data_IF_190554645180
#
_entry.id   IF_190554645180
#
_cell.length_a   1.000
_cell.length_b   1.000
_cell.length_c   1.000
_cell.angle_alpha   90.00
_cell.angle_beta   90.00
_cell.angle_gamma   90.00
#
_symmetry.space_group_name_H-M   'P 1'
#
loop_
_entity.id
_entity.type
_entity.pdbx_description
1 polymer ?
#
# COMPACT_ATOMS: atom_id res chain seq x y z
N UNK A 1 5.73 6.14 -37.59
CA UNK A 1 5.01 5.52 -36.37
C UNK A 1 5.14 5.32 -35.40
N UNK A 2 4.76 6.23 -34.55
CA UNK A 2 4.98 6.31 -32.80
C UNK A 2 3.99 5.80 -32.19
N UNK A 3 4.52 5.05 -30.87
CA UNK A 3 3.53 4.42 -29.91
C UNK A 3 3.55 5.18 -29.05
N UNK A 4 2.41 5.85 -28.56
CA UNK A 4 2.24 6.72 -27.29
C UNK A 4 2.16 5.60 -25.90
N UNK A 5 2.28 6.27 -24.77
CA UNK A 5 2.69 5.33 -23.57
C UNK A 5 1.49 5.24 -22.89
N UNK A 6 0.96 4.14 -22.38
CA UNK A 6 -0.42 3.96 -21.92
C UNK A 6 -0.29 4.44 -20.53
N UNK A 7 -1.13 5.85 -20.20
CA UNK A 7 -0.94 5.64 -18.77
C UNK A 7 -1.89 5.32 -18.26
N UNK A 8 -1.55 4.76 -17.03
CA UNK A 8 -2.74 4.24 -16.46
C UNK A 8 -3.85 5.31 -15.65
N UNK A 9 -4.95 5.64 -15.99
CA UNK A 9 -5.65 6.69 -15.13
C UNK A 9 -6.56 5.92 -14.02
N UNK A 10 -6.56 6.01 -13.10
CA UNK A 10 -8.04 6.15 -11.94
C UNK A 10 -9.41 5.40 -12.53
N UNK A 11 -8.96 4.41 -11.47
CA UNK A 11 -10.38 3.72 -11.12
C UNK A 11 -11.42 4.30 -9.93
N UNK A 12 -12.21 4.45 -10.03
CA UNK A 12 -13.55 5.43 -10.10
C UNK A 12 -14.77 4.89 -8.87
N UNK A 13 -15.03 6.11 -8.25
CA UNK A 13 -16.46 5.95 -6.98
C UNK A 13 -16.08 5.50 -5.88
N UNK A 14 -16.24 6.75 -5.24
CA UNK A 14 -17.37 7.06 -3.71
C UNK A 14 -17.52 8.47 -4.21
N UNK A 15 -18.44 8.78 -5.06
CA UNK A 15 -19.50 9.73 -5.02
C UNK A 15 -19.74 10.94 -3.49
N UNK A 16 -18.07 11.25 -3.92
CA UNK A 16 -17.93 13.02 -3.57
C UNK A 16 -17.04 14.15 -4.58
N UNK A 17 -17.85 14.99 -5.29
CA UNK A 17 -16.77 16.09 -6.13
C UNK A 17 -15.52 16.24 -5.26
N UNK A 18 -14.49 15.73 -5.18
CA UNK A 18 -13.34 15.81 -4.68
C UNK A 18 -12.63 17.22 -5.75
N UNK A 19 -12.37 18.02 -5.40
CA UNK A 19 -11.51 19.19 -6.62
C UNK A 19 -10.51 18.53 -6.80
N UNK A 20 -10.15 18.96 -8.38
CA UNK A 20 -8.76 18.30 -8.97
C UNK A 20 -7.86 18.40 -7.83
N UNK A 21 -7.44 19.44 -7.90
CA UNK A 21 -6.26 19.42 -6.27
C UNK A 21 -5.83 17.98 -5.40
N UNK A 22 -7.29 17.54 -4.75
CA UNK A 22 -7.31 16.19 -4.16
C UNK A 22 -7.16 14.78 -4.75
N UNK A 23 -7.29 14.92 -5.94
CA UNK A 23 -6.83 14.10 -6.95
C UNK A 23 -5.23 13.82 -7.31
N UNK A 24 -4.79 15.44 -7.84
CA UNK A 24 -3.39 15.64 -8.11
C UNK A 24 -2.94 15.52 -6.89
N UNK A 25 -2.89 15.81 -5.33
CA UNK A 25 -2.47 15.33 -4.16
C UNK A 25 -2.41 14.06 -4.08
N UNK A 26 -3.23 12.89 -4.06
CA UNK A 26 -3.25 11.62 -4.13
C UNK A 26 -2.37 10.76 -5.36
N UNK A 27 -2.13 11.25 -6.33
CA UNK A 27 -1.09 10.27 -7.21
C UNK A 27 0.24 11.43 -6.72
N UNK A 28 0.42 12.25 -6.51
CA UNK A 28 1.83 12.88 -5.90
C UNK A 28 2.32 11.87 -4.35
N UNK A 29 1.42 11.57 -3.60
CA UNK A 29 1.78 11.19 -2.46
C UNK A 29 1.99 9.25 -3.10
N UNK A 30 1.65 8.96 -4.13
CA UNK A 30 1.82 7.39 -4.97
C UNK A 30 2.96 7.61 -5.22
N UNK A 31 3.61 8.48 -6.09
CA UNK A 31 4.53 8.84 -6.73
C UNK A 31 6.00 8.79 -5.76
N UNK A 32 5.94 9.68 -4.80
CA UNK A 32 6.76 9.67 -3.50
C UNK A 32 6.88 8.55 -2.72
N UNK A 33 6.45 7.67 -2.73
CA UNK A 33 6.05 6.29 -2.24
C UNK A 33 6.66 5.45 -2.57
N UNK A 34 6.45 5.26 -4.23
CA UNK A 34 6.87 4.90 -5.36
C UNK A 34 8.43 4.76 -5.45
N UNK A 35 8.87 6.25 -5.43
CA UNK A 35 10.31 6.66 -5.16
C UNK A 35 11.45 6.07 -3.78
N UNK A 36 10.66 5.80 -2.94
CA UNK A 36 11.00 5.14 -1.90
C UNK A 36 11.52 3.49 -2.46
N UNK A 37 9.97 3.16 -2.74
CA UNK A 37 10.19 1.67 -2.97
C UNK A 37 11.27 1.25 -4.09
N UNK A 38 11.51 2.02 -5.24
CA UNK A 38 12.29 1.82 -5.88
C UNK A 38 13.75 1.66 -5.71
N UNK A 39 14.02 2.27 -4.05
CA UNK A 39 15.40 1.77 -3.57
C UNK A 39 15.73 0.63 -2.93
N UNK A 40 14.42 -0.26 -2.97
CA UNK A 40 14.69 -1.41 -1.98
C UNK A 40 15.68 -2.60 -2.78
N UNK A 41 16.12 -3.38 -2.16
CA UNK A 41 17.59 -4.12 -2.82
C UNK A 41 16.45 -4.88 -3.93
N UNK A 42 17.35 -6.08 -4.44
CA UNK A 42 17.25 -7.02 -5.56
C UNK A 42 16.39 -8.37 -4.89
N UNK A 43 16.13 -8.48 -3.79
CA UNK A 43 15.06 -9.16 -2.81
C UNK A 43 13.88 -8.92 -2.73
N UNK A 44 13.51 -8.13 -3.35
CA UNK A 44 12.23 -7.07 -3.22
C UNK A 44 11.44 -6.86 -4.95
N UNK A 45 10.35 -7.18 -4.49
CA UNK A 45 9.22 -6.61 -5.80
C UNK A 45 8.01 -6.24 -5.58
N UNK A 46 8.22 -4.97 -6.29
CA UNK A 46 6.92 -4.19 -6.07
C UNK A 46 6.22 -4.00 -7.19
N UNK A 47 4.92 -4.42 -6.42
CA UNK A 47 3.59 -3.86 -7.58
C UNK A 47 2.75 -2.62 -7.07
N UNK A 48 2.84 -1.76 -8.55
CA UNK A 48 2.39 -0.62 -8.44
C UNK A 48 0.64 -0.46 -9.07
N UNK A 49 -0.53 0.53 -8.17
CA UNK A 49 -1.78 -0.15 -8.98
C UNK A 49 -2.13 -1.21 -8.99
N UNK A 50 -2.27 -1.88 -8.05
CA UNK A 50 -2.58 -3.40 -8.11
C UNK A 50 -4.49 -3.40 -8.38
N UNK A 51 -4.91 -3.70 -9.32
CA UNK A 51 -6.29 -3.59 -9.55
C UNK A 51 -7.13 -4.93 -8.32
N UNK A 52 -8.03 -4.62 -7.62
CA UNK A 52 -8.73 -5.40 -6.64
C UNK A 52 -10.29 -5.44 -7.35
N UNK A 53 -10.34 -6.93 -7.66
CA UNK A 53 -11.53 -7.01 -8.06
C UNK A 53 -12.25 -6.22 -8.96
N UNK A 54 -13.66 -6.42 -8.92
CA UNK A 54 -14.59 -6.12 -10.58
C UNK A 54 -14.71 -4.48 -10.16
N UNK A 55 -15.20 -4.01 -8.68
CA UNK A 55 -15.33 -2.61 -8.62
C UNK A 55 -14.31 -1.44 -8.74
N UNK A 56 -13.38 -1.63 -9.61
CA UNK A 56 -12.78 -0.75 -9.22
C UNK A 56 -11.76 0.12 -9.01
N UNK A 57 -11.44 -0.50 -7.92
CA UNK A 57 -10.76 -0.26 -6.46
C UNK A 57 -8.94 -0.96 -6.70
N UNK A 58 -8.31 0.01 -6.48
CA UNK A 58 -6.79 -0.44 -7.12
C UNK A 58 -6.31 -0.30 -5.12
N UNK A 59 -5.66 -1.30 -5.23
CA UNK A 59 -4.13 -0.89 -4.18
C UNK A 59 -2.96 -0.32 -4.75
N UNK A 60 -2.32 0.95 -4.12
CA UNK A 60 -1.32 1.77 -4.51
C UNK A 60 0.00 0.69 -4.51
N UNK A 61 0.01 0.12 -3.89
CA UNK A 61 1.48 -0.80 -3.73
C UNK A 61 1.60 -1.76 -3.25
N UNK A 62 1.52 -3.05 -3.93
CA UNK A 62 1.83 -4.63 -3.20
C UNK A 62 3.16 -5.03 -3.01
N UNK A 63 3.93 -4.83 -2.06
CA UNK A 63 5.10 -5.14 -1.68
C UNK A 63 5.98 -6.40 -1.41
N UNK A 64 6.54 -7.01 -2.03
CA UNK A 64 7.02 -8.68 -1.58
C UNK A 64 8.25 -9.27 -1.47
N UNK A 65 8.80 -9.26 -0.44
CA UNK A 65 10.09 -9.57 -0.25
C UNK A 65 10.55 -10.41 1.18
N UNK A 66 11.59 -10.97 1.45
CA UNK A 66 12.24 -11.67 2.64
C UNK A 66 10.99 -11.13 3.61
N UNK A 67 10.84 -10.44 4.30
CA UNK A 67 9.96 -10.01 5.51
C UNK A 67 8.76 -10.49 5.46
N UNK A 68 7.97 -11.08 4.29
CA UNK A 68 6.42 -11.22 4.03
C UNK A 68 6.16 -10.50 2.56
N UNK A 69 4.85 -9.94 2.45
CA UNK A 69 4.23 -9.09 1.93
C UNK A 69 3.00 -8.12 2.58
N UNK A 70 3.09 -7.17 1.99
CA UNK A 70 2.66 -5.47 2.38
C UNK A 70 1.49 -5.18 1.70
N UNK A 71 0.70 -4.44 1.83
CA UNK A 71 -0.07 -3.40 1.30
C UNK A 71 0.02 -1.83 1.38
N UNK A 72 0.62 -1.31 1.05
CA UNK A 72 0.82 0.12 0.83
C UNK A 72 -0.19 1.09 0.75
N UNK A 73 -0.58 2.31 1.48
CA UNK A 73 -1.95 2.98 1.25
C UNK A 73 -1.10 4.29 1.25
N UNK A 74 -1.21 4.94 0.44
CA UNK A 74 -0.22 6.05 0.28
C UNK A 74 -1.88 7.37 0.91
N UNK A 75 -1.54 8.06 2.16
CA UNK A 75 -1.97 9.27 2.67
C UNK A 75 -0.84 10.38 2.20
N UNK A 76 -1.50 11.23 1.53
CA UNK A 76 -1.33 12.71 0.88
C UNK A 76 -1.84 13.67 2.36
N UNK A 77 -1.21 14.13 2.98
CA UNK A 77 -1.72 14.81 3.79
C UNK A 77 -0.57 16.26 4.07
N UNK A 78 -0.44 17.23 3.04
CA UNK A 78 0.40 18.21 3.18
C UNK A 78 0.24 19.15 4.21
N UNK A 79 1.38 19.20 4.56
CA UNK A 79 1.86 20.13 6.46
C UNK A 79 0.90 19.96 7.67
N UNK A 80 0.05 18.66 6.93
CA UNK A 80 -0.54 18.18 8.29
C UNK A 80 0.08 17.76 9.65
N UNK A 81 -1.16 17.72 10.69
CA UNK A 81 0.03 17.43 11.94
C UNK A 81 -1.51 15.88 12.49
N UNK A 82 -0.34 14.57 12.48
CA UNK A 82 -1.25 13.29 12.19
C UNK A 82 -0.97 12.96 13.45
N UNK A 83 -2.13 12.07 14.11
CA UNK A 83 -2.09 11.55 15.12
C UNK A 83 -2.73 10.21 14.97
N UNK A 84 -2.10 8.95 15.83
CA UNK A 84 -2.16 7.77 15.75
C UNK A 84 -2.62 7.43 17.13
N UNK A 85 -3.42 6.86 17.71
CA UNK A 85 -3.48 5.68 19.09
C UNK A 85 -4.39 4.43 18.34
N UNK A 86 -3.61 3.57 18.13
CA UNK A 86 -4.43 2.24 17.64
C UNK A 86 -4.41 2.37 16.67
N UNK A 87 -6.38 1.77 16.36
CA UNK A 87 -6.71 2.19 15.27
C UNK A 87 -7.66 3.42 14.79
N UNK A 88 -7.20 4.19 15.49
CA UNK A 88 -7.65 5.68 15.12
C UNK A 88 -6.40 6.60 14.68
N UNK A 89 -6.85 6.84 13.98
CA UNK A 89 -6.12 7.93 13.46
C UNK A 89 -7.18 9.50 12.68
N UNK A 90 -6.16 10.63 13.74
CA UNK A 90 -6.44 11.83 13.47
C UNK A 90 -6.05 12.97 12.62
N UNK A 91 -5.94 13.70 11.39
CA UNK A 91 -5.45 14.37 10.52
C UNK A 91 -5.92 16.03 10.78
N UNK A 92 -4.95 16.73 11.69
CA UNK A 92 -5.89 18.56 11.94
C UNK A 92 -7.27 18.18 12.78
N UNK A 93 -7.05 16.98 13.88
CA UNK A 93 -7.90 17.18 14.42
C UNK A 93 -9.55 16.19 14.21
N UNK A 94 -9.13 15.35 12.68
CA UNK A 94 -10.16 15.01 11.94
C UNK A 94 -10.07 13.48 11.92
N UNK A 95 -10.65 12.31 12.26
CA UNK A 95 -10.49 11.45 12.74
C UNK A 95 -10.60 11.24 11.05
N UNK A 96 -10.08 10.21 10.82
CA UNK A 96 -10.03 8.99 9.30
C UNK A 96 -10.24 7.17 9.46
N UNK A 97 -10.59 6.84 8.46
CA UNK A 97 -10.76 5.41 8.58
C UNK A 97 -9.76 4.70 7.76
N UNK A 98 -8.84 5.34 7.80
CA UNK A 98 -7.37 4.76 7.07
C UNK A 98 -7.12 3.06 7.46
N UNK A 99 -6.80 3.13 9.11
CA UNK A 99 -6.37 1.77 9.11
C UNK A 99 -7.55 0.52 8.97
N UNK A 100 -8.53 1.21 9.00
CA UNK A 100 -9.98 0.34 8.84
C UNK A 100 -10.19 -0.21 7.35
N UNK A 101 -9.35 0.46 6.42
CA UNK A 101 -9.47 0.23 4.90
C UNK A 101 -8.27 -0.40 4.01
N UNK A 102 -6.89 -0.06 4.99
CA UNK A 102 -5.69 -0.66 4.58
C UNK A 102 -5.69 -2.00 5.62
N UNK A 103 -6.55 -2.35 6.73
CA UNK A 103 -6.73 -3.61 6.83
C UNK A 103 -7.61 -4.27 6.15
N UNK A 104 -8.80 -4.14 5.52
CA UNK A 104 -9.74 -4.90 4.27
C UNK A 104 -8.59 -4.91 3.36
N UNK A 105 -8.15 -3.83 2.63
CA UNK A 105 -7.30 -3.89 1.49
C UNK A 105 -6.29 -5.30 1.61
N UNK A 106 -5.60 -5.27 2.82
CA UNK A 106 -4.49 -6.36 3.21
C UNK A 106 -5.34 -7.59 3.25
N UNK A 107 -5.97 -8.20 4.14
CA UNK A 107 -7.00 -8.98 4.33
C UNK A 107 -7.52 -9.67 2.85
N UNK A 108 -8.03 -8.66 1.58
CA UNK A 108 -8.37 -9.22 0.61
C UNK A 108 -7.47 -9.64 -0.26
N UNK A 109 -6.32 -9.20 -0.17
CA UNK A 109 -4.72 -9.11 -1.00
C UNK A 109 -4.29 -10.66 -0.62
N UNK A 110 -4.00 -11.02 1.07
CA UNK A 110 -4.02 -12.20 1.75
C UNK A 110 -4.68 -13.32 1.24
N UNK A 111 -5.79 -13.33 0.63
CA UNK A 111 -7.28 -14.42 0.30
C UNK A 111 -6.81 -14.33 -1.12
N UNK A 112 -6.40 -13.35 -1.72
CA UNK A 112 -6.24 -13.63 -3.11
C UNK A 112 -4.96 -14.28 -3.43
N UNK A 113 -3.92 -14.45 -2.72
CA UNK A 113 -2.58 -14.50 -2.80
C UNK A 113 -2.42 -16.10 -2.46
N UNK A 114 -3.27 -16.63 -1.25
CA UNK A 114 -3.30 -17.61 -1.05
C UNK A 114 -4.16 -18.84 -1.58
N UNK A 115 -5.40 -18.27 -2.47
CA UNK A 115 -5.83 -18.92 -3.49
C UNK A 115 -5.36 -19.24 -4.23
N UNK A 116 -3.90 -18.19 -4.89
CA UNK A 116 -3.41 -18.46 -6.03
C UNK A 116 -2.28 -19.68 -5.72
N UNK A 117 -1.65 -19.82 -4.66
CA UNK A 117 -0.88 -20.17 -4.30
C UNK A 117 -0.81 -21.43 -3.33
N UNK A 118 -1.82 -22.09 -2.57
CA UNK A 118 -2.22 -22.80 -2.25
C UNK A 118 -2.03 -22.83 -0.73
N UNK A 119 -1.40 -21.96 -0.36
CA UNK A 119 -0.83 -22.02 1.38
C UNK A 119 -1.06 -20.63 1.93
N UNK A 120 -1.50 -20.38 3.31
CA UNK A 120 -1.47 -18.93 3.85
C UNK A 120 -0.72 -17.97 2.91
N UNK A 121 -1.07 -16.57 2.58
CA UNK A 121 -0.41 -15.98 2.82
C UNK A 121 -0.60 -14.65 3.42
N UNK A 122 0.06 -14.58 4.71
CA UNK A 122 -0.31 -12.95 5.54
C UNK A 122 0.37 -12.24 4.66
N UNK A 123 -0.60 -10.97 4.95
CA UNK A 123 -0.68 -9.67 4.63
C UNK A 123 -0.82 -8.76 5.18
N UNK A 124 0.66 -8.08 5.32
CA UNK A 124 0.21 -6.65 6.52
C UNK A 124 -0.14 -5.16 5.45
N UNK A 125 -1.26 -4.41 5.80
CA UNK A 125 -1.65 -3.31 5.84
C UNK A 125 -0.54 -2.24 6.30
N UNK A 126 0.22 -1.28 5.51
CA UNK A 126 0.64 -0.55 5.81
C UNK A 126 0.33 0.81 5.58
N UNK A 127 -0.49 1.93 6.22
CA UNK A 127 -0.84 2.92 6.01
C UNK A 127 0.51 4.33 6.09
N UNK A 128 0.13 4.98 4.36
CA UNK A 128 1.92 5.56 4.66
C UNK A 128 1.59 7.32 4.39
N UNK A 129 1.83 7.92 5.29
CA UNK A 129 1.32 9.27 5.38
C UNK A 129 2.89 10.20 4.40
N UNK A 130 1.96 10.98 3.80
CA UNK A 130 2.98 11.53 2.69
C UNK A 130 2.95 13.29 3.72
N UNK A 131 3.70 14.11 3.14
CA UNK A 131 3.79 15.61 3.32
C UNK A 131 3.40 16.22 4.62
N UNK A 132 3.24 15.20 5.58
CA UNK A 132 2.46 15.68 7.08
C UNK A 132 3.69 15.98 7.58
N UNK A 133 3.52 17.54 8.76
CA UNK A 133 4.77 18.05 9.28
C UNK A 133 4.86 17.50 10.47
N UNK A 134 4.20 16.96 11.06
CA UNK A 134 3.84 16.03 12.16
C UNK A 134 3.43 14.65 12.07
N UNK A 135 4.22 13.60 12.86
CA UNK A 135 3.33 12.06 12.72
C UNK A 135 3.57 11.86 14.85
N UNK A 136 2.79 11.92 15.25
CA UNK A 136 2.77 11.61 16.77
C UNK A 136 1.55 10.34 16.62
N UNK A 137 2.96 9.01 16.39
CA UNK A 137 2.37 7.51 16.89
C UNK A 137 2.39 7.14 18.40
N UNK A 138 1.10 7.10 18.87
CA UNK A 138 1.20 6.84 20.83
C UNK A 138 1.02 5.32 20.92
N UNK A 139 0.25 4.86 19.94
CA UNK A 139 0.82 3.11 19.42
C UNK A 139 -0.06 2.56 18.56
N UNK A 140 0.42 1.76 18.33
CA UNK A 140 0.54 1.69 16.52
C UNK A 140 -0.81 0.87 16.38
N UNK A 141 -1.61 0.54 15.52
CA UNK A 141 -2.82 -0.87 15.26
C UNK A 141 -1.98 -1.84 15.24
N UNK A 142 -2.60 -2.63 15.80
CA UNK A 142 -2.46 -4.30 15.93
C UNK A 142 -2.00 -5.03 14.95
N UNK A 143 -2.57 -4.70 13.68
CA UNK A 143 -2.48 -5.34 12.20
C UNK A 143 -2.10 -4.85 11.17
N UNK A 144 -2.06 -3.29 11.36
CA UNK A 144 -1.96 -2.27 10.73
C UNK A 144 -0.84 -1.77 11.07
N UNK A 145 0.41 -1.10 10.19
CA UNK A 145 1.52 -0.17 10.66
C UNK A 145 0.83 1.10 9.89
N UNK A 146 1.27 2.19 10.88
CA UNK A 146 1.62 3.59 10.16
C UNK A 146 3.17 4.28 10.06
N UNK A 147 3.78 4.02 8.64
CA UNK A 147 4.96 4.59 8.83
C UNK A 147 5.11 5.69 8.05
N UNK A 148 5.96 6.53 8.33
CA UNK A 148 6.00 8.08 7.54
C UNK A 148 6.61 7.67 6.35
N UNK A 149 6.11 8.43 5.05
CA UNK A 149 6.83 7.82 3.69
C UNK A 149 8.55 7.68 3.80
N UNK A 150 9.33 9.01 4.51
CA UNK A 150 10.67 8.86 4.56
C UNK A 150 11.33 7.45 5.72
N UNK A 151 10.71 6.99 6.15
CA UNK A 151 11.15 6.07 6.75
C UNK A 151 10.51 4.35 6.23
N UNK A 152 9.55 4.28 5.16
CA UNK A 152 8.79 3.63 4.90
C UNK A 152 9.91 2.23 4.45
N UNK A 153 10.99 2.58 3.50
CA UNK A 153 12.02 1.57 2.70
C UNK A 153 13.04 1.64 4.09
N UNK A 154 13.56 2.21 4.88
CA UNK A 154 14.29 1.47 5.80
C UNK A 154 13.23 0.67 6.89
N UNK A 155 12.82 1.11 7.04
CA UNK A 155 11.29 -0.49 7.77
C UNK A 155 11.15 -1.22 7.40
N UNK A 156 10.80 -1.56 5.97
CA UNK A 156 10.85 -2.69 5.48
C UNK A 156 11.95 -3.26 5.21
N UNK A 157 13.03 -2.99 4.69
CA UNK A 157 14.11 -3.29 4.21
C UNK A 157 15.04 -3.69 6.12
N UNK A 158 14.76 -3.16 7.19
CA UNK A 158 14.98 -3.67 8.52
C UNK A 158 14.08 -4.54 9.14
N UNK A 159 13.21 -5.30 8.50
CA UNK A 159 12.46 -6.38 8.73
C UNK A 159 13.12 -8.00 9.01
N UNK A 160 13.10 -8.31 9.81
CA UNK A 160 13.71 -10.23 9.66
C UNK A 160 13.01 -10.77 8.63
N UNK A 161 13.72 -11.46 7.79
CA UNK A 161 13.42 -12.36 7.21
C UNK A 161 11.98 -13.50 7.75
N UNK A 162 11.27 -13.93 6.96
CA UNK A 162 10.35 -14.81 7.89
C UNK A 162 9.78 -16.10 6.38
N UNK A 163 10.16 -15.97 5.40
CA UNK A 163 9.86 -16.62 3.83
C UNK A 163 10.88 -17.23 3.19
N UNK A 164 10.61 -18.21 2.70
CA UNK A 164 11.88 -18.98 2.15
C UNK A 164 11.94 -18.54 0.74
N UNK A 165 13.02 -18.22 0.08
CA UNK A 165 13.41 -18.00 -1.33
C UNK A 165 12.58 -18.36 -2.37
N UNK A 166 11.79 -20.01 -1.91
CA UNK A 166 11.31 -20.59 -2.78
C UNK A 166 9.69 -20.09 -2.65
N UNK A 167 8.78 -20.00 -1.47
CA UNK A 167 7.77 -19.52 -1.08
C UNK A 167 7.70 -18.05 -1.20
N UNK A 168 8.98 -17.35 -1.24
CA UNK A 168 8.80 -16.14 -1.86
C UNK A 168 8.40 -15.57 -3.50
N UNK A 169 9.55 -16.77 -4.48
CA UNK A 169 9.76 -17.31 -5.49
C UNK A 169 7.90 -17.55 -5.79
N UNK A 170 7.28 -18.42 -5.35
CA UNK A 170 5.99 -18.18 -5.58
C UNK A 170 4.92 -17.98 -5.45
N UNK A 171 4.96 -16.91 -4.48
CA UNK A 171 4.10 -15.34 -4.43
C UNK A 171 4.39 -14.61 -5.42
N UNK A 172 5.57 -14.10 -5.42
CA UNK A 172 5.87 -12.87 -6.64
C UNK A 172 5.21 -13.63 -8.11
N UNK A 173 5.29 -15.03 -8.52
CA UNK A 173 4.93 -15.14 -9.75
C UNK A 173 3.50 -15.28 -9.60
N UNK A 174 2.82 -15.55 -8.50
CA UNK A 174 1.41 -15.24 -8.59
C UNK A 174 0.64 -13.96 -8.76
N UNK A 175 1.54 -12.92 -7.99
CA UNK A 175 0.93 -11.79 -7.56
C UNK A 175 1.24 -10.89 -8.71
N UNK A 176 2.26 -11.33 -9.94
CA UNK A 176 2.37 -10.68 -11.20
C UNK A 176 1.33 -11.05 -12.37
N UNK A 177 0.74 -12.13 -11.97
CA UNK A 177 -0.44 -12.38 -12.72
C UNK A 177 -1.62 -12.02 -12.71
N UNK A 178 -2.38 -10.74 -13.64
CA UNK A 178 -3.46 -10.10 -13.30
C UNK A 178 -5.21 -10.78 -12.84
N UNK A 179 -4.62 -11.95 -13.63
CA UNK A 179 -5.95 -12.80 -13.22
C UNK A 179 -6.23 -13.39 -11.24
N UNK A 180 -4.57 -13.49 -11.08
CA UNK A 180 -4.83 -13.51 -9.48
C UNK A 180 -5.44 -12.19 -9.06
N UNK A 181 -5.66 -10.76 -9.18
CA UNK A 181 -6.51 -9.94 -8.08
C UNK A 181 -7.93 -10.08 -8.81
N UNK A 182 -8.30 -10.30 -10.19
CA UNK A 182 -9.49 -10.20 -10.10
C UNK A 182 -10.83 -11.34 -9.39
N UNK A 183 -10.16 -12.15 -8.62
CA UNK A 183 -10.96 -12.76 -7.62
C UNK A 183 -11.84 -13.64 -8.14
#
# INVERSE_FOLDING_TARGET
>A
MAGRPVRSVLARLLGVRRPEHSWQAGARGEELVAGQLARLGPSWTVLHSVPVGSRGSDIDHVVLGPAGVFTLNSKHHRDARIRVDGDRIWVNGQYQHHVRNSRHEAMRAARLLSAAVGFPVPVQGVVVPVGAAALDVRRQPADVQVVNRARVRRWLAGRPPVWSAEQLAAVVQAARRPATWLG
#
